data_IF_378684679562
#
_entry.id   IF_378684679562
#
_cell.length_a   1.000
_cell.length_b   1.000
_cell.length_c   1.000
_cell.angle_alpha   90.00
_cell.angle_beta   90.00
_cell.angle_gamma   90.00
#
_symmetry.space_group_name_H-M   'P 1'
#
loop_
_entity.id
_entity.type
_entity.pdbx_description
1 polymer ?
#
# COMPACT_ATOMS: atom_id res chain seq x y z
N UNK A 1 -42.73 5.16 -24.76
CA UNK A 1 -41.82 4.22 -24.90
C UNK A 1 -40.21 5.08 -24.56
N UNK A 2 -39.22 5.20 -23.78
CA UNK A 2 -38.47 6.13 -24.36
C UNK A 2 -36.82 4.86 -24.61
N UNK A 3 -36.98 4.95 -25.82
CA UNK A 3 -35.37 4.07 -25.93
C UNK A 3 -33.79 4.23 -25.51
N UNK A 4 -33.82 3.47 -24.98
CA UNK A 4 -32.51 3.24 -24.10
C UNK A 4 -31.32 4.19 -24.94
N UNK A 5 -30.91 5.14 -24.18
CA UNK A 5 -29.42 5.84 -24.96
C UNK A 5 -28.17 5.00 -25.22
N UNK A 6 -27.59 5.03 -26.36
CA UNK A 6 -26.67 4.61 -26.78
C UNK A 6 -25.21 5.17 -26.61
N UNK A 7 -24.21 4.77 -26.19
CA UNK A 7 -22.91 4.83 -26.53
C UNK A 7 -22.37 4.86 -28.03
N UNK A 8 -22.06 5.56 -28.63
CA UNK A 8 -20.92 5.12 -29.67
C UNK A 8 -20.24 3.88 -29.84
N UNK A 9 -19.22 3.95 -29.00
CA UNK A 9 -18.08 2.82 -28.71
C UNK A 9 -17.93 2.95 -27.59
N UNK A 10 -18.44 1.70 -27.44
CA UNK A 10 -19.27 1.22 -26.21
C UNK A 10 -18.00 0.44 -25.44
N UNK A 11 -17.52 -0.34 -25.92
CA UNK A 11 -15.99 -0.80 -25.48
C UNK A 11 -14.66 -0.23 -25.06
N UNK A 12 -14.81 1.05 -25.86
CA UNK A 12 -14.06 1.89 -26.27
C UNK A 12 -14.29 2.99 -24.60
N UNK A 13 -15.37 3.39 -24.42
CA UNK A 13 -15.71 4.11 -23.34
C UNK A 13 -16.12 3.29 -22.05
N UNK A 14 -16.37 1.73 -22.09
CA UNK A 14 -16.38 1.36 -21.01
C UNK A 14 -14.90 1.26 -20.64
N UNK A 15 -14.17 1.06 -20.80
CA UNK A 15 -12.46 0.94 -20.44
C UNK A 15 -11.84 2.16 -20.37
N UNK A 16 -12.10 3.51 -20.70
CA UNK A 16 -11.95 4.78 -20.27
C UNK A 16 -12.77 4.95 -19.23
N UNK A 17 -14.21 4.58 -18.61
CA UNK A 17 -14.80 4.82 -17.58
C UNK A 17 -14.14 3.82 -16.36
N UNK A 18 -13.60 2.83 -17.13
CA UNK A 18 -13.49 1.95 -15.79
C UNK A 18 -11.77 2.11 -15.13
N UNK A 19 -10.70 3.19 -16.11
CA UNK A 19 -9.48 3.51 -15.83
C UNK A 19 -9.88 4.81 -14.77
N UNK A 20 -10.67 5.18 -15.03
CA UNK A 20 -11.38 6.33 -14.00
C UNK A 20 -11.16 6.04 -12.60
N UNK A 21 -12.74 5.32 -12.40
CA UNK A 21 -13.03 4.59 -11.20
C UNK A 21 -11.88 4.03 -10.43
N UNK A 22 -10.73 2.90 -11.50
CA UNK A 22 -9.41 3.05 -10.58
C UNK A 22 -8.50 3.18 -11.23
N UNK A 23 -8.60 5.00 -11.21
CA UNK A 23 -7.41 5.84 -10.83
C UNK A 23 -6.80 6.14 -9.79
N UNK A 24 -7.56 6.25 -8.88
CA UNK A 24 -7.30 6.56 -7.26
C UNK A 24 -7.86 5.73 -6.26
N UNK A 25 -7.70 6.09 -4.60
CA UNK A 25 -8.37 5.75 -3.86
C UNK A 25 -9.85 6.15 -3.21
N UNK A 26 -10.32 7.25 -4.02
CA UNK A 26 -11.66 8.03 -3.82
C UNK A 26 -12.74 7.96 -4.84
N UNK A 27 -12.29 7.34 -5.87
CA UNK A 27 -12.86 6.71 -7.25
C UNK A 27 -13.23 5.26 -6.56
N UNK A 28 -12.34 4.45 -6.23
CA UNK A 28 -13.01 3.18 -6.06
C UNK A 28 -13.40 2.95 -4.65
N UNK A 29 -13.95 4.00 -3.86
CA UNK A 29 -14.47 4.50 -2.62
C UNK A 29 -15.96 4.47 -2.91
N UNK A 30 -16.11 5.24 -3.99
CA UNK A 30 -17.41 6.29 -4.30
C UNK A 30 -17.91 4.53 -5.02
N UNK A 31 -17.06 3.57 -6.00
CA UNK A 31 -17.45 2.62 -6.76
C UNK A 31 -17.98 1.52 -5.90
N UNK A 32 -17.15 1.79 -4.73
CA UNK A 32 -17.73 0.19 -3.54
C UNK A 32 -19.04 1.01 -2.54
N UNK A 33 -19.20 2.51 -2.46
CA UNK A 33 -20.58 2.89 -2.34
C UNK A 33 -21.36 2.43 -2.93
N UNK A 34 -21.84 2.75 -4.68
CA UNK A 34 -22.45 2.46 -5.33
C UNK A 34 -23.19 1.13 -5.04
N UNK A 35 -22.00 0.35 -5.28
CA UNK A 35 -21.89 -1.31 -5.08
C UNK A 35 -22.65 -1.65 -3.92
N UNK A 36 -22.74 -1.36 -3.00
CA UNK A 36 -23.39 -1.51 -1.84
C UNK A 36 -24.35 -0.41 -1.30
N UNK A 37 -24.97 0.23 -2.24
CA UNK A 37 -25.88 0.78 -2.73
C UNK A 37 -26.85 0.08 -3.43
N UNK A 38 -26.98 -0.14 -4.32
CA UNK A 38 -27.20 -1.44 -5.16
C UNK A 38 -27.85 -2.40 -4.23
N UNK A 39 -27.20 -3.07 -3.20
CA UNK A 39 -27.52 -4.12 -2.45
C UNK A 39 -28.44 -3.68 -1.42
N UNK A 40 -28.51 -2.96 -1.09
CA UNK A 40 -29.50 -1.98 0.00
C UNK A 40 -30.52 -1.68 -0.54
N UNK A 41 -30.85 -1.40 -2.38
CA UNK A 41 -32.00 -1.56 -3.08
C UNK A 41 -32.55 -2.74 -3.69
N UNK A 42 -32.06 -3.82 -2.94
CA UNK A 42 -32.63 -5.37 -3.39
C UNK A 42 -31.74 -6.05 -4.65
N UNK A 43 -31.18 -5.54 -4.77
CA UNK A 43 -30.00 -5.99 -6.10
C UNK A 43 -29.43 -7.45 -5.22
N UNK A 44 -29.53 -8.70 -5.83
CA UNK A 44 -28.28 -9.30 -5.53
C UNK A 44 -26.56 -9.17 -5.41
N UNK A 45 -25.63 -10.05 -5.07
CA UNK A 45 -24.40 -9.67 -4.74
C UNK A 45 -24.06 -10.19 -6.38
N UNK A 46 -24.46 -10.98 -6.57
CA UNK A 46 -24.26 -11.49 -8.34
C UNK A 46 -24.72 -10.20 -9.29
N UNK A 47 -26.24 -9.78 -9.55
CA UNK A 47 -26.70 -9.06 -10.42
C UNK A 47 -25.45 -7.52 -9.84
N UNK A 48 -25.45 -7.49 -8.86
CA UNK A 48 -24.52 -6.06 -8.50
C UNK A 48 -23.14 -6.28 -9.66
N UNK A 49 -22.23 -7.77 -9.24
CA UNK A 49 -21.07 -7.62 -10.01
C UNK A 49 -21.12 -7.70 -11.26
N UNK A 50 -22.12 -8.20 -11.93
CA UNK A 50 -22.47 -8.32 -13.25
C UNK A 50 -22.74 -6.67 -14.24
N UNK A 51 -23.34 -6.10 -13.36
CA UNK A 51 -23.75 -4.45 -13.81
C UNK A 51 -22.57 -4.04 -13.61
N UNK A 52 -21.46 -4.04 -12.36
CA UNK A 52 -20.24 -3.41 -12.00
C UNK A 52 -19.22 -4.12 -12.57
N UNK A 53 -18.81 -5.14 -13.18
CA UNK A 53 -17.66 -5.68 -13.50
C UNK A 53 -17.03 -6.24 -13.02
N UNK A 54 -17.42 -6.49 -11.61
CA UNK A 54 -16.87 -7.17 -10.40
C UNK A 54 -17.10 -8.65 -10.17
N UNK A 55 -16.44 -9.32 -9.07
CA UNK A 55 -16.75 -10.64 -9.03
C UNK A 55 -17.83 -10.66 -7.38
N UNK A 56 -18.70 -11.60 -7.22
CA UNK A 56 -19.81 -11.38 -6.32
C UNK A 56 -19.23 -11.57 -5.61
N UNK A 57 -18.26 -11.93 -5.00
CA UNK A 57 -17.33 -12.37 -3.93
C UNK A 57 -16.48 -10.63 -3.13
N UNK A 58 -16.06 -9.96 -4.10
CA UNK A 58 -15.90 -8.40 -3.79
C UNK A 58 -17.45 -7.75 -3.12
N UNK A 59 -17.85 -7.93 -3.93
CA UNK A 59 -19.54 -6.89 -3.14
C UNK A 59 -19.74 -7.64 -1.94
N UNK A 60 -19.80 -9.08 -2.07
CA UNK A 60 -19.91 -9.39 -0.62
C UNK A 60 -19.02 -9.16 0.70
N UNK A 61 -17.76 -9.02 0.30
CA UNK A 61 -16.97 -8.59 0.89
C UNK A 61 -17.15 -6.94 1.56
N UNK A 62 -17.59 -6.00 0.43
CA UNK A 62 -18.16 -5.05 0.56
C UNK A 62 -19.05 -4.39 1.53
N UNK A 63 -20.09 -5.25 1.59
CA UNK A 63 -21.01 -5.51 2.08
C UNK A 63 -20.84 -5.48 3.53
N UNK A 64 -20.27 -7.04 3.90
CA UNK A 64 -19.72 -7.21 5.26
C UNK A 64 -19.10 -6.33 6.09
N UNK A 65 -17.75 -5.72 5.00
CA UNK A 65 -17.33 -4.40 5.56
C UNK A 65 -17.67 -3.03 5.87
N UNK A 66 -19.18 -2.85 5.39
CA UNK A 66 -19.61 -1.84 5.56
C UNK A 66 -20.53 -2.05 6.71
N UNK A 67 -21.57 -2.91 6.89
CA UNK A 67 -22.12 -4.00 8.41
C UNK A 67 -20.98 -3.55 9.42
N UNK A 68 -19.81 -3.98 9.24
CA UNK A 68 -18.92 -3.45 10.45
C UNK A 68 -18.45 -2.81 10.61
N UNK A 69 -17.96 -1.78 9.93
CA UNK A 69 -17.17 -0.49 9.83
C UNK A 69 -17.93 0.76 9.47
N UNK A 70 -19.54 0.20 9.08
CA UNK A 70 -19.63 1.71 8.19
C UNK A 70 -19.33 1.89 7.02
N UNK A 71 -19.54 3.42 6.13
CA UNK A 71 -18.94 3.69 5.40
C UNK A 71 -17.37 3.50 5.15
N UNK A 72 -16.58 3.86 6.51
CA UNK A 72 -15.08 3.73 6.58
C UNK A 72 -14.49 2.44 6.09
N UNK A 73 -15.52 1.34 6.39
CA UNK A 73 -15.18 0.20 5.87
C UNK A 73 -14.77 -0.07 4.40
N UNK A 74 -15.18 0.87 3.25
CA UNK A 74 -15.29 0.95 1.99
C UNK A 74 -14.13 1.50 1.95
N UNK A 75 -13.01 1.96 2.68
CA UNK A 75 -11.74 3.26 2.46
C UNK A 75 -10.90 1.81 1.67
N UNK A 76 -10.38 2.52 0.91
CA UNK A 76 -9.33 0.79 0.72
C UNK A 76 -7.81 2.01 1.94
N UNK A 77 -7.82 0.62 2.74
CA UNK A 77 -6.67 0.92 4.22
C UNK A 77 -5.81 1.13 2.85
N UNK A 78 -4.32 1.69 3.36
CA UNK A 78 -2.82 1.12 2.76
C UNK A 78 -2.59 0.19 3.54
N UNK A 79 -2.18 -0.73 2.30
CA UNK A 79 -1.23 -1.81 2.84
C UNK A 79 -0.23 -1.68 3.35
N UNK A 80 0.30 -2.13 4.28
CA UNK A 80 1.69 -1.90 4.82
C UNK A 80 2.06 -2.65 4.13
N UNK A 81 3.15 -2.41 3.42
CA UNK A 81 4.03 -3.41 2.36
C UNK A 81 5.12 -4.42 3.33
N UNK A 82 5.43 -5.37 2.63
CA UNK A 82 6.14 -6.24 3.50
C UNK A 82 7.07 -5.09 4.97
N UNK A 83 6.65 -5.61 6.22
CA UNK A 83 7.67 -4.75 7.42
C UNK A 83 8.80 -4.26 6.97
N UNK A 84 9.10 -2.81 7.25
CA UNK A 84 10.25 -2.50 6.87
C UNK A 84 11.04 -3.10 7.74
N UNK A 85 12.71 -3.70 8.10
CA UNK A 85 12.66 -4.40 9.47
C UNK A 85 13.23 -3.45 10.29
N UNK A 86 13.49 -2.44 10.08
CA UNK A 86 13.55 -0.88 10.75
C UNK A 86 12.33 -0.02 11.01
N UNK A 87 11.89 0.34 12.15
CA UNK A 87 10.62 1.44 12.08
C UNK A 87 11.28 2.67 12.20
N UNK A 88 10.56 3.51 11.46
CA UNK A 88 10.95 4.94 11.41
C UNK A 88 11.78 5.85 12.05
N UNK A 89 11.57 5.12 13.98
CA UNK A 89 12.21 5.85 14.45
C UNK A 89 13.88 5.56 14.67
N UNK A 90 13.80 4.01 14.38
CA UNK A 90 15.25 3.47 13.99
C UNK A 90 15.73 3.14 13.01
N UNK A 91 15.36 4.44 11.64
CA UNK A 91 16.04 4.46 10.48
C UNK A 91 16.44 5.96 11.37
N UNK A 92 15.80 7.08 11.99
CA UNK A 92 16.35 8.34 12.34
C UNK A 92 17.73 7.81 13.16
N UNK A 93 17.43 6.97 14.04
CA UNK A 93 18.63 6.84 15.28
C UNK A 93 19.79 5.79 14.28
N UNK A 94 19.44 5.40 13.15
CA UNK A 94 20.62 4.39 12.12
C UNK A 94 21.11 5.66 11.72
N UNK A 95 20.67 6.63 10.96
CA UNK A 95 20.92 7.84 10.23
C UNK A 95 22.42 8.79 11.12
N UNK A 96 21.29 8.66 12.17
CA UNK A 96 22.68 9.32 13.44
C UNK A 96 23.77 8.72 13.72
N UNK A 97 23.35 7.30 13.79
CA UNK A 97 24.68 6.77 13.88
C UNK A 97 25.73 6.50 12.77
N UNK A 98 25.44 6.43 11.82
CA UNK A 98 26.11 6.51 10.45
C UNK A 98 27.02 7.54 9.99
N UNK A 99 26.38 8.93 10.47
CA UNK A 99 26.81 10.07 10.17
C UNK A 99 27.96 10.48 11.27
N UNK A 100 27.75 9.88 12.47
CA UNK A 100 28.77 10.02 13.65
C UNK A 100 30.01 8.79 13.28
N UNK A 101 29.73 7.78 12.59
CA UNK A 101 31.24 6.90 11.64
C UNK A 101 31.73 5.92 12.77
N UNK A 102 32.23 4.71 12.27
CA UNK A 102 32.32 3.74 13.26
C UNK A 102 32.76 3.54 14.41
N UNK A 103 33.35 4.59 14.88
CA UNK A 103 34.03 5.03 16.07
C UNK A 103 33.11 5.06 17.51
N UNK A 104 31.75 5.24 16.26
CA UNK A 104 30.97 5.56 17.96
C UNK A 104 30.35 4.26 17.79
N UNK A 105 30.61 3.00 17.92
CA UNK A 105 30.64 1.74 17.63
C UNK A 105 31.43 0.96 18.21
N UNK A 106 32.70 1.71 18.77
CA UNK A 106 34.14 1.01 18.78
C UNK A 106 34.74 0.72 18.13
N UNK A 107 34.76 1.19 17.00
CA UNK A 107 35.76 0.83 15.95
C UNK A 107 36.68 1.42 15.31
N UNK A 108 37.78 0.77 15.09
CA UNK A 108 39.02 1.57 14.17
C UNK A 108 38.88 1.63 12.85
N UNK A 109 37.70 1.55 12.20
CA UNK A 109 37.59 1.75 10.61
C UNK A 109 36.83 3.04 10.55
N UNK A 110 37.68 3.41 9.37
CA UNK A 110 37.21 4.69 8.90
C UNK A 110 35.94 4.88 7.71
N UNK A 111 35.40 3.26 7.93
CA UNK A 111 34.09 3.54 7.30
C UNK A 111 33.53 2.36 7.41
N UNK A 112 31.88 2.58 7.44
CA UNK A 112 31.26 1.49 7.74
C UNK A 112 31.03 0.00 6.53
N UNK A 113 31.49 -1.01 7.27
CA UNK A 113 31.47 -2.17 6.37
C UNK A 113 30.01 -2.68 6.80
N UNK A 114 29.58 -3.65 5.41
CA UNK A 114 27.75 -4.22 5.58
C UNK A 114 28.12 -5.63 6.74
N UNK A 115 29.16 -6.01 7.13
CA UNK A 115 29.15 -7.25 8.58
C UNK A 115 29.13 -6.04 9.64
N UNK A 116 29.90 -4.86 9.67
CA UNK A 116 29.67 -3.83 11.00
C UNK A 116 28.55 -3.55 11.07
N UNK A 117 27.76 -3.44 9.76
CA UNK A 117 25.94 -2.44 10.12
C UNK A 117 25.25 -3.78 10.54
N UNK A 118 25.57 -5.17 9.59
CA UNK A 118 24.73 -6.26 10.34
C UNK A 118 24.82 -6.63 11.64
N UNK A 119 26.05 -6.30 12.66
CA UNK A 119 26.25 -6.64 13.87
C UNK A 119 25.67 -5.00 14.44
N UNK A 120 25.76 -4.18 14.23
CA UNK A 120 25.06 -2.83 15.00
C UNK A 120 24.07 -2.60 15.04
N UNK A 121 23.22 -3.38 14.17
CA UNK A 121 21.87 -3.29 13.99
C UNK A 121 21.38 -4.60 14.42
N UNK A 122 21.85 -6.01 14.91
CA UNK A 122 21.72 -6.55 15.91
C UNK A 122 21.93 -6.14 17.00
N UNK A 123 22.85 -5.97 17.65
CA UNK A 123 23.23 -5.32 19.13
C UNK A 123 22.38 -4.28 19.45
N UNK A 124 22.52 -3.00 18.43
CA UNK A 124 21.68 -1.92 19.20
C UNK A 124 20.25 -1.56 18.67
N UNK A 125 19.65 -2.73 17.68
CA UNK A 125 18.39 -2.45 17.09
C UNK A 125 17.42 -3.96 17.28
N UNK A 126 18.33 -4.63 17.60
CA UNK A 126 17.42 -5.76 17.73
C UNK A 126 17.28 -6.63 16.46
N UNK A 127 17.54 -6.14 14.90
CA UNK A 127 17.34 -6.25 13.84
C UNK A 127 18.42 -7.13 12.91
N UNK A 128 17.67 -8.37 12.63
CA UNK A 128 18.38 -9.53 12.00
C UNK A 128 18.39 -9.06 10.66
N UNK A 129 19.95 -8.61 10.26
CA UNK A 129 19.62 -7.82 8.30
C UNK A 129 20.78 -8.39 8.01
N UNK A 130 20.73 -9.07 6.75
CA UNK A 130 22.01 -10.00 6.02
C UNK A 130 22.99 -8.90 5.59
N UNK A 131 24.29 -9.16 5.69
CA UNK A 131 25.36 -8.45 4.99
C UNK A 131 25.52 -7.74 3.65
N UNK A 132 24.75 -8.40 2.89
CA UNK A 132 24.51 -7.93 1.44
C UNK A 132 23.05 -6.45 1.35
N UNK A 133 22.40 -6.95 2.37
CA UNK A 133 20.81 -6.00 2.53
C UNK A 133 21.88 -4.44 3.36
N UNK A 134 22.88 -5.13 3.96
CA UNK A 134 23.12 -3.66 5.14
C UNK A 134 24.16 -3.26 3.57
N UNK A 135 25.20 -3.58 2.68
CA UNK A 135 25.72 -3.19 2.00
C UNK A 135 25.25 -2.13 0.79
N UNK A 136 23.92 -2.55 0.81
CA UNK A 136 22.84 -2.10 -0.16
C UNK A 136 22.50 -0.25 0.47
N UNK A 137 22.25 -0.20 1.59
CA UNK A 137 22.14 0.17 2.46
C UNK A 137 22.82 1.34 2.68
N UNK A 138 23.94 1.00 2.86
CA UNK A 138 25.63 1.87 2.80
C UNK A 138 25.39 2.41 1.55
N UNK A 139 25.62 1.31 0.50
CA UNK A 139 25.99 2.02 -0.54
C UNK A 139 24.59 3.11 -1.58
N UNK A 140 23.84 3.48 -0.54
CA UNK A 140 22.46 3.77 -1.30
C UNK A 140 22.49 5.24 -0.52
N UNK A 141 23.01 5.56 0.70
CA UNK A 141 23.84 6.71 1.51
C UNK A 141 22.46 7.50 2.32
N UNK A 142 21.11 7.30 1.68
CA UNK A 142 19.92 7.78 1.40
C UNK A 142 18.95 7.39 1.04
N UNK A 143 18.05 5.76 2.39
CA UNK A 143 17.31 5.37 1.99
C UNK A 143 16.27 6.18 2.67
N UNK A 144 16.18 7.76 2.58
CA UNK A 144 15.28 8.83 3.23
C UNK A 144 14.51 9.78 2.17
N UNK A 145 14.87 9.59 0.90
CA UNK A 145 14.06 9.92 -0.02
C UNK A 145 13.10 8.82 -1.25
N UNK A 146 12.48 8.66 -0.38
CA UNK A 146 10.78 7.98 -1.40
C UNK A 146 9.68 9.20 -0.63
N UNK A 147 9.67 10.13 0.26
CA UNK A 147 8.82 10.97 0.35
C UNK A 147 8.24 12.08 -0.40
N UNK A 148 7.71 11.63 -1.90
CA UNK A 148 6.96 12.47 -2.80
C UNK A 148 5.80 11.50 -3.50
#
# INVERSE_FOLDING_TARGET
MVQPLKVRDRDGSERIIWQEIMRNGDSRYNHRLHGVLAVCRGLSCYKTAAIWGQSPRAVEYWVKRFEREGVQGLQEKKRPGRPNMLTGEQREFLRSDLERGPEAVGSDAKKWTGEMLSQHLREFYGVDMGVRQCQRLLKGRAGVDKGA
#
